data_IF_465704748222
#
_entry.id   IF_465704748222
#
_cell.length_a   1.000
_cell.length_b   1.000
_cell.length_c   1.000
_cell.angle_alpha   90.00
_cell.angle_beta   90.00
_cell.angle_gamma   90.00
#
_symmetry.space_group_name_H-M   'P 1'
#
loop_
_entity.id
_entity.type
_entity.pdbx_description
1 polymer ?
#
# COMPACT_ATOMS: atom_id res chain seq x y z
N UNK A 1 -7.68 -92.17 -32.53
CA UNK A 1 -7.91 -93.35 -31.41
C UNK A 1 -7.97 -92.15 -30.25
N UNK A 2 -9.67 -92.72 -29.90
CA UNK A 2 -10.40 -91.85 -28.71
C UNK A 2 -9.16 -91.64 -27.26
N UNK A 3 -9.71 -90.82 -26.65
CA UNK A 3 -9.77 -90.49 -25.12
C UNK A 3 -10.10 -89.06 -24.87
N UNK A 4 -11.53 -88.39 -24.34
CA UNK A 4 -11.74 -88.27 -23.46
C UNK A 4 -11.74 -87.21 -22.50
N UNK A 5 -12.48 -86.41 -22.61
CA UNK A 5 -12.93 -85.10 -21.81
C UNK A 5 -12.20 -84.66 -20.25
N UNK A 6 -11.85 -83.76 -19.81
CA UNK A 6 -12.36 -82.79 -18.77
C UNK A 6 -12.56 -81.72 -19.02
N UNK A 7 -14.03 -80.67 -18.33
CA UNK A 7 -13.80 -79.84 -18.23
C UNK A 7 -13.35 -78.98 -16.80
N UNK A 8 -12.93 -77.90 -17.00
CA UNK A 8 -12.56 -76.98 -15.78
C UNK A 8 -12.94 -75.81 -15.93
N UNK A 9 -14.28 -75.38 -15.32
CA UNK A 9 -14.60 -74.26 -15.07
C UNK A 9 -13.92 -73.15 -14.20
N UNK A 10 -13.34 -72.28 -14.73
CA UNK A 10 -12.14 -71.22 -14.23
C UNK A 10 -13.25 -70.09 -13.80
N UNK A 11 -14.06 -70.11 -13.16
CA UNK A 11 -14.49 -68.66 -12.94
C UNK A 11 -13.51 -67.89 -12.45
N UNK A 12 -12.65 -66.62 -12.88
CA UNK A 12 -12.34 -65.76 -13.06
C UNK A 12 -12.94 -64.71 -12.33
N UNK A 13 -13.00 -64.11 -11.33
CA UNK A 13 -13.94 -63.35 -10.40
C UNK A 13 -12.53 -61.82 -10.57
N UNK A 14 -13.23 -61.13 -11.42
CA UNK A 14 -12.37 -59.83 -11.47
C UNK A 14 -12.85 -58.75 -10.54
N UNK A 15 -11.95 -58.84 -9.61
CA UNK A 15 -11.99 -57.95 -8.54
C UNK A 15 -11.47 -56.63 -9.11
N UNK A 16 -12.20 -55.67 -9.31
CA UNK A 16 -12.18 -54.32 -9.43
C UNK A 16 -11.32 -53.71 -8.79
N UNK A 17 -9.93 -53.46 -8.49
CA UNK A 17 -9.00 -52.67 -7.33
C UNK A 17 -9.24 -50.79 -7.84
N UNK A 18 -10.75 -50.32 -7.32
CA UNK A 18 -10.87 -49.18 -7.02
C UNK A 18 -9.87 -48.60 -6.09
N UNK A 19 -8.53 -48.26 -6.58
CA UNK A 19 -7.94 -47.60 -5.82
C UNK A 19 -8.48 -46.33 -5.55
N UNK A 20 -9.06 -45.67 -4.73
CA UNK A 20 -9.66 -44.58 -4.05
C UNK A 20 -8.80 -43.63 -3.91
N UNK A 21 -7.87 -43.00 -4.56
CA UNK A 21 -6.88 -41.53 -4.81
C UNK A 21 -8.05 -40.91 -4.62
N UNK A 22 -8.55 -40.20 -2.77
CA UNK A 22 -8.63 -39.49 -2.21
C UNK A 22 -7.15 -38.73 -2.92
N UNK A 23 -7.47 -37.65 -3.74
CA UNK A 23 -6.46 -36.65 -3.71
C UNK A 23 -6.73 -35.85 -2.06
N UNK A 24 -5.44 -35.68 -1.33
CA UNK A 24 -6.17 -35.13 -0.46
C UNK A 24 -6.10 -33.05 -1.23
N UNK A 25 -7.22 -33.41 -1.00
CA UNK A 25 -7.32 -31.55 -0.91
C UNK A 25 -6.30 -31.32 -0.03
N UNK A 26 -4.71 -30.69 -0.64
CA UNK A 26 -4.19 -29.86 0.06
C UNK A 26 -5.31 -29.17 0.52
N UNK A 27 -5.18 -28.85 2.12
CA UNK A 27 -6.35 -27.76 2.88
C UNK A 27 -5.47 -26.36 2.35
N UNK A 28 -6.08 -26.07 1.21
CA UNK A 28 -5.84 -24.41 0.65
C UNK A 28 -5.61 -23.51 2.47
N UNK A 29 -4.69 -23.21 2.04
CA UNK A 29 -3.27 -22.34 3.33
C UNK A 29 -4.69 -20.87 3.13
N UNK A 30 -5.28 -20.62 3.82
CA UNK A 30 -6.42 -19.42 4.18
C UNK A 30 -5.24 -18.71 3.81
N UNK A 31 -6.11 -17.91 2.69
CA UNK A 31 -5.44 -16.50 1.71
C UNK A 31 -5.51 -15.50 2.75
N UNK A 32 -4.35 -14.25 2.87
CA UNK A 32 -4.45 -13.64 3.61
C UNK A 32 -5.66 -12.92 4.40
N UNK A 33 -6.42 -12.39 3.37
CA UNK A 33 -7.53 -11.86 3.62
C UNK A 33 -8.54 -12.66 4.79
N UNK A 34 -8.48 -13.61 4.46
CA UNK A 34 -9.26 -14.75 5.03
C UNK A 34 -8.77 -14.93 6.63
N UNK A 35 -7.52 -15.20 6.73
CA UNK A 35 -6.82 -15.16 7.83
C UNK A 35 -7.01 -13.99 8.69
N UNK A 36 -6.93 -13.10 7.90
CA UNK A 36 -6.67 -11.26 9.28
C UNK A 36 -8.25 -10.99 8.86
N UNK A 37 -9.26 -11.67 8.97
CA UNK A 37 -10.46 -11.24 9.15
C UNK A 37 -10.99 -10.71 10.44
N UNK A 38 -11.33 -9.95 10.39
CA UNK A 38 -11.79 -9.38 12.01
C UNK A 38 -10.68 -8.76 12.62
N UNK A 39 -9.68 -8.71 11.77
CA UNK A 39 -8.37 -8.61 12.56
C UNK A 39 -8.30 -6.31 11.85
N UNK A 40 -7.62 -6.62 10.49
CA UNK A 40 -7.95 -5.62 9.94
C UNK A 40 -7.88 -5.84 8.19
N UNK A 41 -8.02 -5.03 7.07
CA UNK A 41 -7.91 -5.29 6.00
C UNK A 41 -6.73 -5.35 5.46
N UNK A 42 -6.13 -6.70 4.32
CA UNK A 42 -4.93 -6.31 4.03
C UNK A 42 -4.88 -5.42 2.69
N UNK A 43 -4.21 -5.24 2.27
CA UNK A 43 -4.68 -4.10 0.95
C UNK A 43 -3.13 -4.50 0.37
N UNK A 44 -3.08 -4.28 -1.16
CA UNK A 44 -2.25 -4.17 -1.97
C UNK A 44 -2.09 -2.69 -3.23
N UNK A 45 -1.00 -2.28 -3.54
CA UNK A 45 -0.83 -1.21 -4.45
C UNK A 45 -0.93 -1.97 -5.78
N UNK A 46 -1.77 -1.25 -6.77
CA UNK A 46 -1.44 -1.58 -7.82
C UNK A 46 -1.16 -0.98 -8.80
N UNK A 47 -0.30 -1.75 -10.16
CA UNK A 47 0.52 -1.13 -10.79
C UNK A 47 -0.37 -0.88 -12.31
N UNK A 48 -0.38 -0.03 -13.62
CA UNK A 48 -1.15 0.03 -14.58
C UNK A 48 -1.37 -1.67 -15.44
N UNK A 49 -0.45 -2.12 -15.16
CA UNK A 49 -1.01 -3.76 -15.72
C UNK A 49 -1.53 -4.51 -15.14
N UNK A 50 -1.45 -4.31 -13.81
CA UNK A 50 -2.33 -4.99 -13.01
C UNK A 50 -4.06 -4.79 -13.14
N UNK A 51 -4.03 -3.41 -13.03
CA UNK A 51 -5.10 -2.75 -13.62
C UNK A 51 -5.79 -3.05 -14.85
N UNK A 52 -5.71 -2.79 -15.76
CA UNK A 52 -5.57 -3.25 -17.19
C UNK A 52 -6.08 -4.75 -16.93
N UNK A 53 -5.49 -5.64 -16.44
CA UNK A 53 -5.21 -7.60 -16.77
C UNK A 53 -4.44 -7.80 -17.45
N UNK A 54 -3.21 -6.79 -17.78
CA UNK A 54 -1.93 -7.72 -18.97
C UNK A 54 -1.93 -8.52 -17.27
N UNK A 55 -1.34 -8.22 -16.22
CA UNK A 55 -0.48 -9.28 -15.81
C UNK A 55 -1.84 -9.83 -14.88
N UNK A 56 -2.30 -10.91 -15.83
CA UNK A 56 -3.14 -12.47 -15.17
C UNK A 56 -2.76 -13.22 -14.07
N UNK A 57 -1.15 -13.21 -13.62
CA UNK A 57 -1.16 -13.67 -12.73
C UNK A 57 -1.28 -12.43 -11.35
N UNK A 58 -0.95 -11.83 -11.31
CA UNK A 58 -0.91 -10.71 -10.19
C UNK A 58 -2.13 -10.32 -10.10
N UNK A 59 -2.82 -10.70 -11.10
CA UNK A 59 -4.46 -9.77 -10.59
C UNK A 59 -5.22 -11.51 -10.01
N UNK A 60 -4.93 -12.51 -10.36
CA UNK A 60 -4.96 -13.73 -9.33
C UNK A 60 -4.43 -13.83 -8.12
N UNK A 61 -3.70 -13.20 -7.59
CA UNK A 61 -2.66 -12.76 -6.16
C UNK A 61 -3.55 -11.98 -5.18
N UNK A 62 -3.60 -10.45 -6.28
CA UNK A 62 -4.55 -9.81 -5.68
C UNK A 62 -6.19 -10.43 -5.31
N UNK A 63 -6.81 -10.73 -5.90
CA UNK A 63 -8.33 -11.41 -5.64
C UNK A 63 -8.22 -12.55 -4.87
N UNK A 64 -7.24 -13.50 -4.54
CA UNK A 64 -6.91 -14.33 -4.00
C UNK A 64 -6.54 -14.16 -2.57
N UNK A 65 -5.31 -13.05 -2.43
CA UNK A 65 -5.01 -12.55 -0.87
C UNK A 65 -5.30 -10.80 -0.29
N UNK A 66 -6.22 -10.19 -1.33
CA UNK A 66 -6.16 -8.92 -0.47
C UNK A 66 -7.94 -8.37 -0.66
N UNK A 67 -8.20 -7.80 0.05
CA UNK A 67 -9.97 -6.98 0.53
C UNK A 67 -9.37 -5.23 0.21
N UNK A 68 -8.09 -5.06 -0.04
CA UNK A 68 -8.18 -3.47 0.00
C UNK A 68 -7.62 -3.30 -0.76
N UNK A 69 -7.54 -2.01 -1.90
CA UNK A 69 -6.43 -1.61 -3.29
C UNK A 69 -6.10 -0.24 -3.03
N UNK A 70 -4.85 0.06 -3.14
CA UNK A 70 -5.04 1.78 -3.73
C UNK A 70 -4.14 1.57 -5.24
N UNK A 71 -4.20 2.67 -5.52
CA UNK A 71 -3.16 2.58 -6.64
C UNK A 71 -1.70 3.37 -6.45
N UNK A 72 -0.97 2.28 -7.44
CA UNK A 72 0.40 3.32 -6.75
C UNK A 72 0.66 4.40 -7.96
N UNK A 73 -0.09 4.88 -8.91
CA UNK A 73 0.59 6.17 -9.49
C UNK A 73 -1.13 7.05 -10.38
N UNK A 74 -2.02 6.14 -10.69
CA UNK A 74 -2.73 6.33 -11.55
C UNK A 74 -3.68 7.71 -10.92
N UNK A 75 -4.39 7.97 -9.98
CA UNK A 75 -4.54 8.98 -8.90
C UNK A 75 -3.85 9.70 -8.53
N UNK A 76 -2.81 10.27 -8.58
CA UNK A 76 -1.79 11.25 -8.60
C UNK A 76 -2.47 12.63 -9.10
N UNK A 77 -2.11 13.84 -8.56
CA UNK A 77 -2.44 15.07 -9.22
C UNK A 77 -2.23 14.80 -10.52
N UNK A 78 -0.93 14.98 -10.84
CA UNK A 78 -0.52 15.35 -12.54
C UNK A 78 -0.92 13.70 -13.21
N UNK A 79 -1.10 12.80 -12.51
CA UNK A 79 -1.68 11.79 -14.04
C UNK A 79 -3.21 12.46 -14.14
N UNK A 80 -4.10 12.21 -12.60
CA UNK A 80 -5.38 12.87 -13.05
C UNK A 80 -5.47 14.37 -13.73
N UNK A 81 -4.98 15.46 -13.33
CA UNK A 81 -5.67 16.17 -14.27
C UNK A 81 -3.82 17.10 -15.01
N UNK A 82 -3.04 16.65 -15.78
CA UNK A 82 -1.89 16.84 -16.63
C UNK A 82 -1.86 18.59 -16.83
N UNK A 83 -3.22 18.88 -17.21
CA UNK A 83 -3.32 20.48 -17.46
C UNK A 83 -4.43 21.35 -16.55
N UNK A 84 -4.23 22.10 -16.22
CA UNK A 84 -5.71 23.01 -16.01
C UNK A 84 -6.63 23.12 -16.64
N UNK A 85 -8.25 22.28 -16.18
CA UNK A 85 -9.22 21.73 -16.08
C UNK A 85 -9.40 20.66 -17.45
N UNK A 86 -7.96 20.04 -17.70
CA UNK A 86 -8.32 18.73 -18.59
C UNK A 86 -7.78 17.41 -17.33
N UNK A 87 -9.18 16.55 -17.20
CA UNK A 87 -8.75 15.52 -16.27
C UNK A 87 -8.30 13.96 -17.44
N UNK A 88 -7.65 13.42 -17.55
CA UNK A 88 -7.87 11.92 -17.47
C UNK A 88 -7.97 11.18 -16.31
N UNK A 89 -9.24 10.52 -16.37
CA UNK A 89 -9.32 8.83 -15.52
C UNK A 89 -10.01 7.63 -16.01
N UNK A 90 -8.92 7.41 -17.18
CA UNK A 90 -9.33 6.31 -17.94
C UNK A 90 -8.48 5.32 -17.22
N UNK A 91 -7.42 5.30 -16.45
CA UNK A 91 -7.26 4.24 -15.72
C UNK A 91 -7.34 3.98 -14.46
N UNK A 92 -8.06 5.53 -13.98
CA UNK A 92 -8.27 5.76 -12.50
C UNK A 92 -9.93 4.85 -12.61
N UNK A 93 -10.57 4.91 -13.79
CA UNK A 93 -11.70 4.48 -13.83
C UNK A 93 -12.05 2.79 -13.81
N UNK A 94 -10.82 2.15 -14.52
CA UNK A 94 -10.52 0.97 -14.65
C UNK A 94 -10.04 0.41 -13.29
N UNK A 95 -9.28 1.47 -12.49
CA UNK A 95 -9.06 0.77 -11.10
C UNK A 95 -10.44 0.94 -10.27
N UNK A 96 -10.97 1.88 -10.17
CA UNK A 96 -11.82 1.59 -9.62
C UNK A 96 -13.37 0.63 -9.57
N UNK A 97 -13.09 0.69 -10.99
CA UNK A 97 -14.41 -0.79 -11.00
C UNK A 97 -13.69 -2.09 -11.20
N UNK A 98 -12.61 -2.31 -10.84
CA UNK A 98 -11.70 -3.39 -10.43
C UNK A 98 -11.96 -3.63 -9.07
N UNK A 99 -11.77 -2.62 -8.69
CA UNK A 99 -12.07 -2.41 -6.64
C UNK A 99 -13.85 -3.11 -6.54
N UNK A 100 -14.49 -2.31 -7.50
CA UNK A 100 -16.49 -2.49 -7.12
C UNK A 100 -16.64 -3.88 -7.81
N UNK A 101 -15.83 -4.27 -8.68
CA UNK A 101 -16.44 -5.56 -9.30
C UNK A 101 -15.63 -6.65 -8.23
N UNK A 102 -15.10 -6.69 -7.68
CA UNK A 102 -13.92 -7.81 -6.83
C UNK A 102 -14.69 -7.45 -5.24
N UNK A 103 -15.80 -6.65 -4.81
CA UNK A 103 -15.69 -6.58 -3.34
C UNK A 103 -15.14 -5.71 -2.72
N UNK A 104 -13.72 -5.06 -3.21
CA UNK A 104 -12.63 -4.92 -2.28
C UNK A 104 -12.66 -3.08 -1.48
N UNK A 105 -12.20 -3.16 -0.61
CA UNK A 105 -12.35 -1.52 -0.44
C UNK A 105 -11.26 -0.75 -0.66
N UNK A 106 -11.65 0.54 -1.38
CA UNK A 106 -10.82 0.97 -2.45
C UNK A 106 -10.49 2.35 -1.62
N UNK A 107 -9.10 3.02 -1.83
CA UNK A 107 -8.61 3.88 -1.43
C UNK A 107 -8.24 4.84 -2.73
N UNK A 108 -8.77 6.28 -2.80
CA UNK A 108 -7.47 7.14 -2.96
C UNK A 108 -6.57 7.57 -2.94
N UNK A 109 -5.23 7.31 -4.04
CA UNK A 109 -3.92 8.40 -3.46
C UNK A 109 -3.48 8.96 -4.83
N UNK A 110 -2.95 9.78 -4.57
CA UNK A 110 -3.62 11.59 -3.73
C UNK A 110 -3.75 12.31 -4.09
N UNK A 111 -4.98 13.10 -3.22
CA UNK A 111 -5.28 14.51 -3.78
C UNK A 111 -4.48 15.66 -3.51
N UNK A 112 -3.57 15.79 -2.67
CA UNK A 112 -2.44 16.85 -2.64
C UNK A 112 -1.54 16.46 -2.34
N UNK A 113 -0.23 16.35 -2.87
CA UNK A 113 1.17 16.01 -2.63
C UNK A 113 2.07 16.76 -3.06
N UNK A 114 3.20 17.13 -2.67
CA UNK A 114 4.33 18.27 -2.71
C UNK A 114 5.23 17.11 -4.25
N UNK A 115 4.92 16.61 -4.34
CA UNK A 115 5.89 15.36 -5.71
C UNK A 115 4.52 14.99 -6.13
N UNK A 116 4.65 14.94 -7.79
CA UNK A 116 3.74 14.81 -8.55
C UNK A 116 2.33 15.25 -8.76
N UNK A 117 2.53 16.31 -8.89
CA UNK A 117 1.78 17.50 -8.84
C UNK A 117 1.98 18.50 -9.87
N UNK A 118 0.75 18.38 -10.82
CA UNK A 118 0.80 19.08 -11.94
C UNK A 118 1.67 20.75 -11.59
N UNK A 119 2.47 20.66 -12.97
CA UNK A 119 3.60 22.37 -12.50
C UNK A 119 2.49 23.95 -12.79
N UNK A 120 1.07 23.16 -13.23
CA UNK A 120 -0.04 24.50 -13.96
C UNK A 120 -0.54 24.80 -12.15
N UNK A 121 -0.45 23.74 -11.25
CA UNK A 121 -0.90 24.42 -9.89
C UNK A 121 -0.55 25.44 -9.18
N UNK A 122 0.71 25.39 -9.23
CA UNK A 122 1.84 26.73 -8.86
C UNK A 122 2.11 28.24 -9.25
N UNK A 123 2.14 28.09 -11.06
CA UNK A 123 2.53 29.02 -11.36
C UNK A 123 1.96 29.97 -12.49
N UNK A 124 1.79 30.87 -12.52
CA UNK A 124 1.11 31.66 -13.88
C UNK A 124 1.45 31.30 -15.27
N UNK A 125 1.07 32.00 -16.17
CA UNK A 125 1.46 31.77 -17.67
C UNK A 125 2.77 32.68 -17.82
N UNK A 126 3.20 33.28 -16.72
CA UNK A 126 4.60 33.77 -16.81
C UNK A 126 5.76 32.78 -16.27
N UNK A 127 5.04 32.25 -15.44
CA UNK A 127 6.01 30.63 -14.67
C UNK A 127 6.27 31.51 -13.31
N UNK A 128 5.56 32.93 -13.14
CA UNK A 128 5.78 33.12 -11.58
C UNK A 128 4.73 32.21 -10.13
N UNK A 129 4.85 32.23 -9.40
CA UNK A 129 3.74 31.68 -8.66
C UNK A 129 2.41 32.57 -8.36
N UNK A 130 1.48 31.24 -8.47
CA UNK A 130 0.56 32.23 -8.10
C UNK A 130 -0.22 33.13 -6.98
N UNK A 131 -1.57 33.82 -7.03
CA UNK A 131 -1.75 33.98 -5.42
C UNK A 131 -2.09 32.61 -4.59
N UNK A 132 -2.44 33.26 -3.45
CA UNK A 132 -3.14 32.26 -2.30
C UNK A 132 -4.29 32.02 -2.67
N UNK A 133 -4.86 32.82 -2.89
CA UNK A 133 -6.76 32.51 -3.85
C UNK A 133 -6.31 31.66 -5.17
N UNK A 134 -5.65 31.87 -5.97
CA UNK A 134 -5.61 30.94 -6.86
C UNK A 134 -5.33 29.31 -6.61
N UNK A 135 -4.39 29.08 -6.21
CA UNK A 135 -3.74 28.14 -5.68
C UNK A 135 -5.11 27.78 -4.81
N UNK A 136 -6.07 27.92 -3.87
CA UNK A 136 -6.75 27.70 -3.01
C UNK A 136 -8.06 27.21 -4.33
N UNK A 137 -8.13 28.06 -5.22
CA UNK A 137 -9.47 28.00 -6.05
C UNK A 137 -9.04 26.45 -6.99
N UNK A 138 -7.95 26.48 -7.11
CA UNK A 138 -7.04 24.91 -7.79
C UNK A 138 -6.93 23.65 -7.16
N UNK A 139 -6.90 23.78 -5.84
CA UNK A 139 -7.23 22.85 -5.20
C UNK A 139 -8.34 22.72 -5.07
N UNK A 140 -9.39 23.40 -4.68
CA UNK A 140 -10.73 23.00 -4.78
C UNK A 140 -11.38 22.26 -6.07
N UNK A 141 -11.04 22.77 -7.31
CA UNK A 141 -11.50 22.39 -8.16
C UNK A 141 -10.81 20.82 -8.29
N UNK A 142 -9.77 20.46 -8.53
CA UNK A 142 -8.76 19.27 -8.31
C UNK A 142 -9.32 18.65 -7.49
N UNK A 143 -9.67 19.02 -6.18
CA UNK A 143 -10.45 17.94 -5.21
C UNK A 143 -11.60 17.48 -5.10
N UNK A 144 -12.68 18.34 -5.66
CA UNK A 144 -13.47 18.30 -5.76
C UNK A 144 -14.57 17.69 -7.11
N UNK A 145 -13.70 17.83 -8.21
CA UNK A 145 -13.73 17.09 -9.20
C UNK A 145 -13.21 15.74 -9.47
N UNK A 146 -12.19 15.28 -8.31
CA UNK A 146 -11.31 13.76 -8.14
C UNK A 146 -12.54 13.13 -7.53
N UNK A 147 -12.53 13.88 -6.16
CA UNK A 147 -13.76 13.14 -5.08
C UNK A 147 -15.05 12.75 -5.37
N UNK A 148 -15.36 14.12 -6.19
CA UNK A 148 -16.79 13.93 -6.78
C UNK A 148 -17.17 12.94 -7.65
N UNK A 149 -16.37 12.64 -8.40
CA UNK A 149 -16.33 11.32 -9.78
C UNK A 149 -16.49 10.42 -8.86
N UNK A 150 -16.11 9.87 -8.30
CA UNK A 150 -15.70 8.78 -7.34
C UNK A 150 -16.67 8.92 -6.08
N UNK A 151 -17.33 9.74 -5.76
CA UNK A 151 -18.68 9.81 -4.94
C UNK A 151 -19.40 8.23 -4.68
N UNK A 152 -18.79 8.00 -3.53
CA UNK A 152 -19.73 6.38 -2.91
C UNK A 152 -18.94 5.49 -3.48
N UNK A 153 -18.06 5.34 -3.99
CA UNK A 153 -17.09 4.21 -5.01
C UNK A 153 -15.69 3.90 -4.70
N UNK A 154 -15.63 5.35 -4.02
CA UNK A 154 -14.23 5.53 -3.43
C UNK A 154 -14.18 5.58 -2.03
N UNK A 155 -13.97 4.42 -0.93
CA UNK A 155 -13.91 4.30 0.27
C UNK A 155 -13.40 5.33 1.45
N UNK A 156 -12.15 5.52 0.59
CA UNK A 156 -10.80 6.45 1.02
C UNK A 156 -9.61 7.29 0.71
N UNK A 157 -9.66 8.69 1.66
CA UNK A 157 -8.99 9.42 -0.03
C UNK A 157 -7.73 9.41 1.34
N UNK A 158 -6.50 9.10 0.82
CA UNK A 158 -4.98 10.08 0.62
C UNK A 158 -5.23 11.73 0.95
N UNK A 159 -5.61 12.65 1.92
CA UNK A 159 -6.37 13.85 1.14
C UNK A 159 -4.81 14.66 1.23
N UNK A 160 -4.06 14.73 2.09
CA UNK A 160 -2.60 15.24 1.92
C UNK A 160 -1.96 14.14 2.28
N UNK A 161 -0.51 14.52 1.65
CA UNK A 161 0.40 13.39 1.75
C UNK A 161 1.72 14.22 1.95
N UNK A 162 2.38 13.74 2.71
CA UNK A 162 3.99 14.35 3.57
C UNK A 162 3.87 15.71 3.33
N UNK A 163 3.37 15.86 4.29
CA UNK A 163 3.23 17.43 4.45
C UNK A 163 4.19 17.99 6.02
N UNK A 164 4.80 16.96 6.79
CA UNK A 164 5.24 17.08 7.98
C UNK A 164 6.71 16.63 7.68
N UNK A 165 7.94 17.04 8.19
CA UNK A 165 9.34 16.58 8.25
C UNK A 165 9.61 15.82 9.35
N UNK A 166 11.00 15.13 9.12
CA UNK A 166 10.59 14.05 10.53
C UNK A 166 11.03 14.83 11.67
N UNK A 167 11.65 16.32 11.55
CA UNK A 167 11.93 17.11 13.19
C UNK A 167 10.53 18.08 13.28
N UNK A 168 8.97 17.42 12.72
CA UNK A 168 8.27 18.13 13.16
C UNK A 168 7.30 19.23 12.63
N UNK A 169 8.65 19.80 11.45
CA UNK A 169 8.10 21.20 10.92
C UNK A 169 6.99 20.80 9.68
N UNK A 170 6.49 22.00 9.24
CA UNK A 170 6.22 22.15 7.93
C UNK A 170 7.26 21.76 6.71
N UNK A 171 6.97 20.72 6.00
CA UNK A 171 7.73 20.48 4.57
C UNK A 171 7.46 21.90 3.83
N UNK A 172 8.51 22.50 3.33
CA UNK A 172 8.67 23.80 2.90
C UNK A 172 7.98 23.68 1.16
N UNK A 173 6.95 22.78 0.87
CA UNK A 173 6.02 22.69 -0.27
C UNK A 173 5.95 23.86 -0.97
N UNK A 174 5.46 24.28 -2.49
CA UNK A 174 4.81 24.99 -3.01
C UNK A 174 3.51 25.14 -2.28
N UNK A 175 2.35 24.24 -1.62
CA UNK A 175 1.28 24.34 -1.04
C UNK A 175 1.63 24.74 0.32
N UNK A 176 2.63 24.69 1.25
CA UNK A 176 2.90 25.98 1.88
C UNK A 176 3.69 27.16 1.85
N UNK A 177 4.48 27.55 0.56
CA UNK A 177 5.02 28.04 0.47
C UNK A 177 3.59 29.21 0.47
N UNK A 178 2.80 29.44 -0.52
CA UNK A 178 2.03 30.05 -1.57
C UNK A 178 0.87 30.19 -0.53
N UNK A 179 0.40 29.10 -0.03
CA UNK A 179 -1.25 29.05 0.95
C UNK A 179 -0.71 29.22 2.42
N UNK A 180 0.50 28.09 3.06
CA UNK A 180 0.61 28.46 4.38
C UNK A 180 -0.16 27.63 5.06
N UNK A 181 0.09 26.96 6.47
CA UNK A 181 -0.21 25.97 7.10
C UNK A 181 -1.68 25.52 6.91
N UNK A 182 -3.24 26.47 6.62
CA UNK A 182 -4.16 26.36 6.15
C UNK A 182 -4.32 25.29 4.88
N UNK A 183 -3.34 24.87 3.71
CA UNK A 183 -3.69 23.65 2.88
C UNK A 183 -4.08 22.67 3.34
N UNK A 184 -3.69 22.23 4.12
CA UNK A 184 -4.31 21.20 4.56
C UNK A 184 -5.43 21.48 5.12
N UNK A 185 -5.83 21.81 6.30
CA UNK A 185 -7.35 21.95 6.24
C UNK A 185 -8.50 21.92 5.40
N UNK A 186 -8.43 23.45 4.47
CA UNK A 186 -8.60 23.32 3.32
C UNK A 186 -9.03 21.98 2.07
N UNK A 187 -8.01 21.29 2.06
CA UNK A 187 -8.16 19.84 1.32
C UNK A 187 -8.73 19.10 1.86
N UNK A 188 -8.88 19.03 2.80
CA UNK A 188 -9.95 18.04 4.02
C UNK A 188 -11.52 18.81 3.87
N UNK A 189 -11.25 20.03 4.17
CA UNK A 189 -12.81 20.64 4.06
C UNK A 189 -13.42 20.22 2.66
N UNK A 190 -12.53 20.55 1.32
CA UNK A 190 -12.58 20.44 0.14
C UNK A 190 -13.67 18.56 -0.25
N UNK A 191 -12.78 18.05 0.50
CA UNK A 191 -12.73 16.47 -0.22
C UNK A 191 -13.94 16.32 0.82
N UNK A 192 -14.03 16.23 1.88
CA UNK A 192 -15.56 16.30 2.86
C UNK A 192 -16.72 16.70 2.22
N UNK A 193 -16.66 18.37 1.76
CA UNK A 193 -17.62 18.96 0.54
C UNK A 193 -17.93 17.71 -0.47
N UNK A 194 -17.10 17.61 -1.12
CA UNK A 194 -17.38 16.28 -2.19
C UNK A 194 -18.07 15.35 -2.14
N UNK A 195 -17.56 14.43 -1.04
CA UNK A 195 -17.98 13.11 -0.50
C UNK A 195 -17.70 12.98 0.97
N UNK A 196 -19.43 13.08 1.61
CA UNK A 196 -19.38 13.20 3.01
C UNK A 196 -18.72 12.11 3.57
N UNK A 197 -19.55 10.96 2.93
CA UNK A 197 -18.91 9.40 3.32
C UNK A 197 -18.05 8.90 3.40
N UNK A 198 -17.00 9.30 2.38
CA UNK A 198 -15.48 8.73 2.10
C UNK A 198 -14.91 9.07 3.53
N UNK A 199 -13.86 8.12 3.76
CA UNK A 199 -13.04 8.06 4.71
C UNK A 199 -12.11 9.23 3.96
N UNK A 200 -11.51 10.70 5.48
CA UNK A 200 -10.22 11.40 5.08
C UNK A 200 -9.29 10.89 5.76
N UNK A 201 -7.86 11.03 5.16
CA UNK A 201 -6.74 10.36 5.62
C UNK A 201 -5.68 11.92 5.70
N UNK A 202 -4.97 11.46 6.40
CA UNK A 202 -3.11 11.93 6.26
C UNK A 202 -2.32 10.74 5.97
N UNK A 203 -1.68 11.27 5.26
CA UNK A 203 -0.47 10.10 4.88
C UNK A 203 0.84 10.15 5.07
N UNK A 204 1.69 9.59 5.52
CA UNK A 204 3.15 10.09 5.62
C UNK A 204 4.39 9.31 5.72
N UNK A 205 5.76 9.03 5.19
CA UNK A 205 6.68 8.16 5.94
C UNK A 205 7.51 8.81 7.29
N UNK A 206 8.45 7.78 7.76
CA UNK A 206 8.99 8.09 9.15
C UNK A 206 7.87 8.17 9.96
N UNK A 207 6.54 7.98 9.96
CA UNK A 207 5.96 8.03 11.08
C UNK A 207 6.30 7.90 12.47
N UNK A 208 7.17 6.87 12.59
CA UNK A 208 7.90 6.32 14.07
C UNK A 208 8.85 7.62 14.67
N UNK A 209 9.62 8.41 13.97
CA UNK A 209 9.97 9.18 14.51
C UNK A 209 9.38 10.27 15.27
N UNK A 210 9.99 10.45 16.75
CA UNK A 210 9.16 11.20 17.76
C UNK A 210 8.87 12.79 17.19
N UNK A 211 9.51 13.25 16.49
CA UNK A 211 9.22 14.85 16.23
C UNK A 211 8.14 14.75 15.17
N UNK A 212 8.22 13.98 14.33
CA UNK A 212 6.97 13.63 13.51
C UNK A 212 5.86 13.33 13.95
N UNK A 213 5.99 12.27 14.70
CA UNK A 213 5.22 11.45 15.84
C UNK A 213 4.02 12.55 16.02
N UNK A 214 4.83 13.56 17.24
CA UNK A 214 4.22 14.84 17.78
C UNK A 214 3.33 15.28 17.30
N UNK A 215 3.93 16.18 16.05
CA UNK A 215 3.88 17.11 14.96
C UNK A 215 2.57 16.46 14.94
N UNK A 216 2.13 15.45 13.58
CA UNK A 216 0.73 14.66 13.42
C UNK A 216 -0.31 14.71 14.14
N UNK A 217 0.00 14.40 15.68
CA UNK A 217 -0.87 14.30 16.32
C UNK A 217 -1.30 15.24 16.89
N UNK A 218 -0.49 16.59 17.04
CA UNK A 218 -0.87 17.49 17.25
C UNK A 218 -1.93 18.15 16.08
N UNK A 219 -1.68 18.22 14.52
CA UNK A 219 -2.50 18.50 13.29
C UNK A 219 -3.64 17.83 13.57
N UNK A 220 -3.74 17.14 13.81
CA UNK A 220 -4.84 15.85 13.69
C UNK A 220 -5.76 16.48 14.67
N UNK A 221 -5.74 16.55 16.48
CA UNK A 221 -6.43 17.17 17.33
C UNK A 221 -6.77 18.85 16.64
N UNK A 222 -5.64 19.47 15.97
CA UNK A 222 -6.56 20.63 15.92
C UNK A 222 -6.92 20.93 14.31
N UNK A 223 -6.98 19.96 13.42
CA UNK A 223 -8.01 20.19 12.79
C UNK A 223 -9.48 19.39 13.20
N UNK A 224 -9.61 18.83 14.20
CA UNK A 224 -10.57 17.98 15.17
C UNK A 224 -11.03 19.08 15.98
N UNK A 225 -10.47 20.17 16.63
CA UNK A 225 -11.08 20.97 17.19
C UNK A 225 -11.64 22.18 16.05
N UNK A 226 -11.27 22.38 15.17
CA UNK A 226 -11.68 23.42 14.20
C UNK A 226 -13.01 22.52 12.93
N UNK A 227 -13.68 21.50 13.70
CA UNK A 227 -14.59 20.80 13.14
C UNK A 227 -14.55 20.08 11.53
N UNK A 228 -12.80 20.20 11.48
CA UNK A 228 -12.92 19.42 10.22
C UNK A 228 -12.58 17.65 10.13
N UNK A 229 -13.10 17.58 9.02
CA UNK A 229 -13.31 15.87 9.50
C UNK A 229 -12.42 15.11 8.83
N UNK A 230 -11.47 14.05 9.59
CA UNK A 230 -10.60 13.49 9.23
C UNK A 230 -10.63 12.23 10.20
N UNK A 231 -10.66 10.92 9.35
CA UNK A 231 -11.22 9.84 9.97
C UNK A 231 -9.70 9.11 10.03
N UNK A 232 -8.87 9.49 9.86
CA UNK A 232 -7.34 8.13 9.97
C UNK A 232 -5.91 8.80 9.63
N UNK A 233 -5.01 8.44 10.09
CA UNK A 233 -3.83 8.15 10.18
C UNK A 233 -3.09 7.21 9.33
N UNK A 234 -2.58 7.36 8.31
CA UNK A 234 -1.29 6.23 7.11
C UNK A 234 -0.17 6.63 7.80
N UNK A 235 0.10 5.58 8.34
CA UNK A 235 1.77 5.76 8.49
C UNK A 235 2.13 4.48 6.80
N UNK A 236 2.79 5.01 6.26
CA UNK A 236 3.25 4.39 5.09
C UNK A 236 4.09 3.07 5.55
N UNK A 237 5.06 3.05 6.65
CA UNK A 237 5.72 1.57 7.01
C UNK A 237 6.93 1.29 5.80
N UNK A 238 7.65 1.89 5.00
CA UNK A 238 8.52 1.60 4.00
C UNK A 238 10.11 1.40 5.49
N UNK A 239 10.13 0.28 5.57
CA UNK A 239 10.76 -0.44 6.09
C UNK A 239 12.21 -0.53 5.99
N UNK A 240 13.11 -0.54 6.78
CA UNK A 240 14.53 -1.10 6.80
C UNK A 240 15.05 -2.61 7.51
N UNK A 241 15.85 -3.04 7.39
CA UNK A 241 16.49 -4.30 8.35
C UNK A 241 16.43 -3.77 9.93
N UNK A 242 16.76 -2.33 9.46
CA UNK A 242 17.10 -1.63 11.46
C UNK A 242 16.16 -0.56 11.52
N UNK A 243 15.31 -0.03 10.78
CA UNK A 243 14.53 1.06 11.21
C UNK A 243 13.43 0.80 10.74
N UNK A 244 11.83 1.29 11.07
CA UNK A 244 11.90 1.84 12.42
C UNK A 244 12.43 0.28 13.57
N UNK A 245 12.81 0.88 15.03
CA UNK A 245 12.50 0.21 15.77
C UNK A 245 11.04 -0.16 16.28
N UNK A 246 10.81 -1.82 16.75
CA UNK A 246 9.40 -2.11 17.38
C UNK A 246 8.67 -0.94 18.25
N UNK A 247 9.51 -0.59 19.25
CA UNK A 247 8.99 -0.09 19.91
C UNK A 247 8.79 1.72 19.61
N UNK A 248 9.25 2.02 18.91
CA UNK A 248 9.23 3.38 17.66
C UNK A 248 8.09 3.26 17.28
N UNK A 249 7.57 2.21 16.63
CA UNK A 249 6.33 2.23 15.38
C UNK A 249 5.30 1.77 16.41
N UNK A 250 5.47 0.93 17.68
CA UNK A 250 4.24 0.64 18.50
C UNK A 250 4.02 2.24 19.37
N UNK A 251 4.81 3.14 19.82
CA UNK A 251 4.61 4.48 20.37
C UNK A 251 3.83 4.92 19.83
N UNK A 252 4.04 5.56 17.93
CA UNK A 252 3.01 5.71 16.96
C UNK A 252 2.22 5.06 16.61
N UNK A 253 1.98 3.68 16.88
CA UNK A 253 0.28 3.22 16.40
C UNK A 253 -0.26 3.46 18.01
N UNK A 254 -0.04 3.61 19.25
CA UNK A 254 -0.86 3.77 20.15
C UNK A 254 -0.86 5.48 19.94
N UNK A 255 -0.06 5.93 19.93
CA UNK A 255 -0.26 7.88 19.96
C UNK A 255 -1.28 8.30 18.34
N UNK A 256 -1.40 7.57 17.77
CA UNK A 256 -2.14 8.29 16.83
C UNK A 256 -4.03 7.63 17.17
N UNK A 257 -3.64 6.41 17.37
CA UNK A 257 -4.96 5.80 17.97
C UNK A 257 -6.03 6.30 19.29
N UNK A 258 -4.91 7.35 19.66
CA UNK A 258 -5.73 7.86 20.76
C UNK A 258 -5.83 9.65 20.69
N UNK A 259 -5.60 9.90 19.17
CA UNK A 259 -6.33 11.05 18.67
C UNK A 259 -7.95 10.61 18.67
N UNK A 260 -8.67 9.09 18.63
CA UNK A 260 -9.70 8.89 18.01
C UNK A 260 -9.87 8.71 16.57
N UNK A 261 -8.99 9.01 15.76
CA UNK A 261 -9.50 8.46 14.28
C UNK A 261 -8.61 7.00 13.87
N UNK A 262 -8.69 6.68 13.10
CA UNK A 262 -7.95 4.72 12.44
C UNK A 262 -6.69 5.31 12.47
N UNK A 263 -6.12 3.87 12.49
CA UNK A 263 -4.62 4.00 12.08
C UNK A 263 -4.52 2.94 10.81
N UNK A 264 -3.74 3.61 10.18
CA UNK A 264 -3.72 2.37 8.84
C UNK A 264 -1.93 2.23 8.71
N UNK A 265 -1.81 1.03 8.29
CA UNK A 265 0.01 0.76 7.56
C UNK A 265 -0.58 1.00 6.67
N UNK A 266 0.26 1.90 5.22
CA UNK A 266 -0.39 2.17 4.08
C UNK A 266 0.39 1.87 2.79
N UNK A 267 1.79 1.57 3.25
CA UNK A 267 2.46 1.36 1.64
C UNK A 267 3.84 0.16 2.57
N UNK A 268 3.54 -0.58 3.19
CA UNK A 268 4.05 -1.58 3.91
C UNK A 268 5.04 -2.21 2.49
N UNK A 269 6.51 -2.36 3.21
CA UNK A 269 7.27 -3.04 2.17
C UNK A 269 8.40 -2.77 3.32
N UNK A 270 9.61 -3.58 2.80
CA UNK A 270 10.67 -3.96 3.84
C UNK A 270 12.21 -3.93 2.99
N UNK A 271 13.19 -3.24 2.62
CA UNK A 271 14.21 -3.51 1.82
C UNK A 271 15.31 -3.83 2.81
N UNK A 272 16.07 -5.13 1.80
CA UNK A 272 17.35 -5.36 2.56
C UNK A 272 18.30 -4.89 1.89
N UNK A 273 18.32 -4.30 1.23
CA UNK A 273 19.55 -3.69 0.62
C UNK A 273 19.75 -2.34 1.35
N UNK A 274 21.24 -2.29 1.13
CA UNK A 274 22.15 -1.11 2.09
C UNK A 274 21.85 0.43 1.49
N UNK A 275 21.45 0.87 2.60
CA UNK A 275 20.95 2.56 2.31
C UNK A 275 21.93 3.34 1.76
N UNK A 276 21.86 3.82 0.49
CA UNK A 276 23.29 4.88 -0.05
C UNK A 276 22.73 6.04 0.89
N UNK A 277 22.01 6.66 1.85
CA UNK A 277 22.43 7.61 2.65
C UNK A 277 22.61 7.68 3.82
N UNK A 278 23.13 8.49 4.53
CA UNK A 278 22.92 8.20 6.18
C UNK A 278 21.53 8.49 6.53
N UNK A 279 20.24 8.89 6.06
CA UNK A 279 19.07 8.96 7.39
C UNK A 279 18.13 8.45 6.26
N UNK A 280 17.84 6.97 7.31
CA UNK A 280 16.75 6.08 6.39
C UNK A 280 15.04 7.51 6.12
N UNK A 281 14.82 7.76 4.55
CA UNK A 281 13.90 8.18 4.40
C UNK A 281 13.15 7.38 2.88
N UNK A 282 11.69 7.85 2.62
CA UNK A 282 11.19 7.56 1.32
C UNK A 282 10.84 8.55 0.44
N UNK A 283 11.36 9.79 0.75
CA UNK A 283 11.53 10.82 0.18
C UNK A 283 12.03 10.63 -1.43
N UNK A 284 10.28 10.63 -2.51
CA UNK A 284 10.54 10.42 -3.65
C UNK A 284 11.92 11.33 -4.63
N UNK A 285 12.20 12.60 -4.07
CA UNK A 285 12.98 13.55 -4.91
C UNK A 285 14.69 12.66 -4.95
N UNK A 286 14.62 12.29 -3.80
CA UNK A 286 16.20 11.21 -3.45
C UNK A 286 16.54 10.58 -4.67
N UNK A 287 17.67 10.73 -5.15
CA UNK A 287 18.60 10.06 -6.48
C UNK A 287 19.72 9.34 -6.21
N UNK A 288 20.21 8.43 -6.33
CA UNK A 288 21.97 8.08 -6.01
C UNK A 288 22.03 7.59 -7.46
N UNK A 289 23.71 7.61 -7.90
CA UNK A 289 24.53 7.10 -8.87
C UNK A 289 24.20 5.79 -8.22
N UNK A 290 24.19 4.79 -9.39
CA UNK A 290 24.23 3.56 -8.79
C UNK A 290 26.03 2.79 -8.46
N UNK A 291 26.18 2.19 -7.12
CA UNK A 291 27.01 1.46 -6.88
C UNK A 291 27.37 0.44 -6.26
N UNK A 292 27.89 -0.19 -7.30
CA UNK A 292 27.42 -2.53 -6.42
C UNK A 292 27.71 -2.78 -5.28
N UNK A 293 28.15 -2.30 -4.59
CA UNK A 293 28.22 -2.12 -2.79
C UNK A 293 26.46 -2.15 -2.49
N UNK A 294 25.79 -1.50 -3.27
CA UNK A 294 24.50 -0.74 -2.77
C UNK A 294 23.39 -1.98 -3.68
N UNK A 295 23.72 -2.71 -4.47
CA UNK A 295 23.06 -3.98 -4.96
C UNK A 295 23.88 -5.48 -4.84
N UNK A 296 24.55 -5.51 -3.60
CA UNK A 296 24.51 -6.93 -3.02
C UNK A 296 24.48 -8.21 -3.82
N UNK A 297 23.40 -8.60 -3.85
CA UNK A 297 21.83 -9.21 -3.77
C UNK A 297 21.26 -9.56 -5.64
N UNK A 298 22.20 -9.22 -6.94
CA UNK A 298 21.41 -9.10 -8.03
C UNK A 298 20.81 -10.38 -8.42
N UNK A 299 21.15 -11.47 -7.87
CA UNK A 299 21.20 -13.00 -8.51
C UNK A 299 20.29 -13.73 -6.82
N UNK A 300 19.63 -12.99 -6.31
CA UNK A 300 19.16 -13.88 -4.86
C UNK A 300 19.75 -13.42 -3.21
N UNK A 301 18.97 -13.56 -2.93
CA UNK A 301 19.10 -13.43 -1.36
C UNK A 301 20.06 -14.70 -1.04
N UNK A 302 21.29 -14.58 -0.23
CA UNK A 302 21.50 -15.40 0.76
C UNK A 302 20.57 -16.02 1.85
N UNK A 303 20.53 -16.95 2.40
CA UNK A 303 19.46 -17.54 3.02
C UNK A 303 19.83 -17.17 4.73
N UNK A 304 20.68 -16.53 4.97
CA UNK A 304 20.66 -15.99 6.20
C UNK A 304 20.05 -14.47 6.38
N UNK A 305 20.34 -13.44 5.33
CA UNK A 305 19.34 -12.24 4.58
C UNK A 305 18.23 -12.99 5.00
N UNK A 306 17.55 -13.75 3.58
CA UNK A 306 16.54 -14.47 3.50
C UNK A 306 15.58 -14.30 4.80
N UNK A 307 16.23 -15.11 5.72
CA UNK A 307 16.01 -15.66 6.88
C UNK A 307 15.80 -14.16 8.12
N UNK A 308 16.72 -13.05 8.14
CA UNK A 308 16.52 -11.97 8.91
C UNK A 308 15.51 -10.90 8.42
N UNK A 309 15.26 -11.25 7.15
CA UNK A 309 14.10 -10.60 6.66
C UNK A 309 12.73 -11.05 6.48
N UNK A 310 12.34 -12.48 6.64
CA UNK A 310 11.45 -13.15 7.35
C UNK A 310 10.84 -12.95 8.69
N UNK A 311 12.52 -12.93 9.47
CA UNK A 311 12.23 -12.82 10.74
C UNK A 311 11.42 -11.22 10.97
N UNK A 312 11.71 -10.29 10.51
CA UNK A 312 11.86 -8.72 10.50
C UNK A 312 9.90 -8.31 10.12
N UNK A 313 9.88 -8.93 9.24
CA UNK A 313 8.36 -9.01 9.09
C UNK A 313 7.47 -9.80 10.10
N UNK A 314 8.38 -10.63 10.42
CA UNK A 314 6.97 -11.70 11.58
C UNK A 314 7.21 -10.87 12.51
N UNK A 315 8.25 -9.67 13.04
CA UNK A 315 8.22 -9.14 14.18
C UNK A 315 7.06 -8.03 14.11
N UNK A 316 7.33 -6.89 12.91
CA UNK A 316 5.75 -5.97 12.66
C UNK A 316 4.77 -6.85 12.48
N UNK A 317 4.03 -7.80 11.76
CA UNK A 317 3.01 -8.61 11.38
C UNK A 317 2.64 -8.69 13.19
N UNK A 318 3.58 -9.53 13.67
CA UNK A 318 2.81 -9.68 15.65
C UNK A 318 2.38 -8.51 16.14
N UNK A 319 3.31 -7.14 16.11
CA UNK A 319 2.91 -6.03 16.52
C UNK A 319 1.63 -5.42 16.06
N UNK A 320 1.88 -6.22 14.41
CA UNK A 320 -0.05 -5.04 13.83
C UNK A 320 -0.97 -5.77 14.75
N UNK A 321 -1.05 -7.44 14.51
CA UNK A 321 -1.58 -8.24 15.32
C UNK A 321 -2.03 -8.17 17.02
N UNK A 322 -1.09 -7.71 17.33
CA UNK A 322 -1.21 -6.99 18.63
C UNK A 322 -2.44 -5.98 19.19
N UNK A 323 -2.02 -4.96 18.16
CA UNK A 323 -2.77 -3.47 17.86
C UNK A 323 -3.96 -3.54 17.28
N UNK A 324 -4.40 -4.87 16.36
CA UNK A 324 -5.54 -4.99 15.64
C UNK A 324 -6.50 -4.25 16.19
N UNK A 325 -7.15 -3.83 16.99
CA UNK A 325 -7.87 -3.46 18.02
C UNK A 325 -7.76 -1.84 17.71
N UNK A 326 -6.21 -0.95 17.29
CA UNK A 326 -6.48 -0.12 16.36
C UNK A 326 -6.05 0.47 15.65
N UNK A 327 -5.58 -1.29 14.45
CA UNK A 327 -5.21 -0.83 12.83
C UNK A 327 -6.42 -1.28 11.97
N UNK A 328 -6.81 -0.26 11.36
CA UNK A 328 -8.25 -0.85 10.50
C UNK A 328 -7.37 -1.79 9.62
N UNK A 329 -6.01 -1.21 9.04
CA UNK A 329 -5.72 -1.62 7.26
C UNK A 329 -4.06 -1.67 7.56
N UNK A 330 -3.75 -2.94 6.78
CA UNK A 330 -2.74 -2.89 6.64
C UNK A 330 -2.03 -3.34 4.80
N UNK A 331 -1.62 -2.08 3.90
CA UNK A 331 -1.54 -2.19 2.67
C UNK A 331 0.29 -2.78 2.43
N UNK A 332 0.29 -3.44 1.53
CA UNK A 332 1.52 -3.54 0.91
C UNK A 332 1.68 -2.81 -0.53
N UNK A 333 2.65 -2.11 -0.41
CA UNK A 333 3.51 -1.14 -1.56
C UNK A 333 3.88 -2.11 -3.03
N UNK A 334 2.92 -2.73 -2.98
CA UNK A 334 3.36 -3.47 -4.80
C UNK A 334 2.98 -4.74 -4.35
N UNK A 335 2.91 -5.62 -5.27
CA UNK A 335 2.26 -7.51 -5.47
C UNK A 335 3.64 -8.50 -5.48
N UNK A 336 4.79 -8.13 -6.10
CA UNK A 336 6.05 -8.77 -5.92
C UNK A 336 6.93 -8.09 -6.02
N UNK A 337 7.86 -8.74 -5.82
CA UNK A 337 9.49 -8.09 -5.70
C UNK A 337 10.23 -7.26 -6.56
N UNK A 338 9.36 -8.22 -7.97
CA UNK A 338 9.51 -7.34 -9.82
C UNK A 338 9.01 -6.03 -9.81
N UNK A 339 8.09 -5.90 -9.10
CA UNK A 339 7.42 -4.68 -9.48
C UNK A 339 7.53 -3.36 -8.50
N UNK A 340 8.76 -3.84 -7.79
CA UNK A 340 8.57 -2.85 -6.80
C UNK A 340 9.44 -1.31 -6.68
N UNK A 341 9.02 -0.40 -6.52
CA UNK A 341 9.90 0.95 -6.63
C UNK A 341 11.26 0.75 -6.19
N UNK A 342 11.24 0.50 -5.51
CA UNK A 342 12.37 -0.31 -4.26
C UNK A 342 13.64 -0.54 -5.38
N UNK A 343 13.51 -1.02 -6.45
CA UNK A 343 14.85 -1.38 -7.29
C UNK A 343 15.09 -0.52 -8.16
N UNK A 344 14.43 0.15 -8.16
CA UNK A 344 14.82 1.68 -8.92
C UNK A 344 15.01 2.83 -8.12
N UNK A 345 14.03 2.91 -6.86
CA UNK A 345 14.52 3.95 -6.13
C UNK A 345 15.28 3.90 -4.41
N UNK A 346 16.18 4.52 -3.88
CA UNK A 346 16.43 5.87 -4.80
C UNK A 346 18.10 5.77 -5.58
N UNK A 347 17.83 4.12 -6.18
CA UNK A 347 18.69 4.30 -7.00
C UNK A 347 18.34 3.27 -8.15
N UNK A 348 18.96 3.65 -9.18
CA UNK A 348 18.38 3.39 -10.06
C UNK A 348 19.35 1.69 -10.60
N UNK A 349 18.05 0.87 -10.89
CA UNK A 349 18.82 -1.04 -11.70
C UNK A 349 19.07 -1.52 -10.47
N UNK A 350 18.77 -1.61 -9.15
CA UNK A 350 19.15 -2.71 -8.05
C UNK A 350 18.09 -3.73 -8.48
N UNK A 351 17.99 -5.01 -7.32
CA UNK A 351 17.58 -5.98 -7.28
C UNK A 351 17.27 -6.35 -5.92
N UNK A 352 15.67 -5.71 -5.33
CA UNK A 352 15.43 -5.61 -4.01
C UNK A 352 14.09 -7.05 -3.91
N UNK A 353 14.12 -7.30 -2.81
CA UNK A 353 13.06 -8.10 -2.15
C UNK A 353 12.13 -7.84 -1.05
N UNK A 354 11.30 -6.72 -1.14
CA UNK A 354 10.61 -6.18 -0.21
C UNK A 354 9.50 -6.55 -0.42
N UNK A 355 8.75 -7.30 -0.87
CA UNK A 355 7.05 -7.68 -0.65
C UNK A 355 7.22 -8.91 -0.20
N UNK A 356 5.34 -9.46 -0.27
CA UNK A 356 5.16 -11.01 0.33
C UNK A 356 5.51 -12.29 -0.83
N UNK A 357 5.71 -11.88 -2.19
CA UNK A 357 5.63 -12.01 -3.74
C UNK A 357 6.62 -12.13 -4.23
N UNK A 358 7.44 -13.53 -4.52
CA UNK A 358 8.67 -13.29 -5.26
C UNK A 358 8.49 -12.66 -6.61
N UNK A 359 9.43 -12.61 -7.47
CA UNK A 359 9.72 -12.48 -9.17
C UNK A 359 8.78 -13.50 -9.43
N UNK A 360 8.66 -14.65 -9.35
CA UNK A 360 7.72 -15.39 -9.73
C UNK A 360 6.39 -15.96 -9.46
N UNK A 361 5.95 -15.00 -8.48
CA UNK A 361 4.41 -15.14 -7.96
C UNK A 361 4.43 -15.93 -7.22
N UNK A 362 5.27 -16.65 -6.27
CA UNK A 362 5.72 -17.69 -5.33
C UNK A 362 5.30 -16.72 -3.87
N UNK A 363 4.74 -17.34 -3.18
CA UNK A 363 4.36 -16.47 -1.90
C UNK A 363 5.33 -16.79 -1.12
N UNK A 364 6.45 -15.80 -0.50
CA UNK A 364 7.35 -16.14 -0.02
C UNK A 364 7.12 -16.49 1.40
N UNK A 365 8.27 -17.39 2.29
CA UNK A 365 7.52 -18.15 3.57
C UNK A 365 7.37 -17.14 4.70
N UNK A 366 7.27 -15.76 4.54
CA UNK A 366 6.50 -14.78 5.79
C UNK A 366 5.07 -14.89 5.36
N UNK A 367 4.30 -14.98 3.88
CA UNK A 367 3.10 -15.14 3.72
C UNK A 367 2.07 -16.16 4.93
N UNK A 368 2.86 -17.22 5.06
CA UNK A 368 2.45 -18.78 5.68
C UNK A 368 2.93 -17.88 7.07
N UNK A 369 3.85 -17.68 7.55
CA UNK A 369 3.76 -16.91 9.07
C UNK A 369 2.57 -16.30 9.49
N UNK A 370 2.49 -15.24 8.68
CA UNK A 370 1.19 -14.37 8.95
C UNK A 370 0.16 -15.11 8.87
N UNK A 371 -0.37 -15.93 8.26
CA UNK A 371 -1.58 -16.57 7.89
C UNK A 371 -1.52 -17.30 9.38
N UNK A 372 -0.16 -18.17 9.92
CA UNK A 372 -0.43 -18.27 10.64
C UNK A 372 -0.70 -18.10 12.44
N UNK A 373 0.08 -17.00 12.37
CA UNK A 373 0.05 -15.54 13.36
C UNK A 373 -1.61 -15.34 13.59
N UNK A 374 -2.08 -14.63 12.44
CA UNK A 374 -3.25 -14.40 12.96
C UNK A 374 -4.42 -15.13 13.19
N UNK A 375 -4.31 -16.49 12.92
CA UNK A 375 -5.26 -17.77 13.10
C UNK A 375 -4.88 -18.04 14.76
N UNK A 376 -4.12 -17.74 15.65
CA UNK A 376 -3.49 -17.68 17.30
C UNK A 376 -4.98 -16.70 17.76
#
# INVERSE_FOLDING_TARGET
MKLKSYYFVISFMVIALFANCKAEESKSEKALQEALKGKFLIGVAMNADQITGKDTAGVRLIKEHFNSITPENCMKSEVLQPEEGKFDFALADQYVDFGQKNNMFIVGHTLIWHSQAPKWFFVDKNGKDVSREVLIERMKNHITTVVGRYKGRVHGWDVVNEAIEDDGSFRKSKFYQIIGEDFIRLAFEFAHEADPEAELYYNDYSMSKEGKRDAVVKMVRNLQSQGVKIDGIGMQGHMTMDFPTLEEEEKSIVAFSETGVKVMITELDLTVLPSPGTKVSADVALSYEYQKQLNPYPNGLPDSVAQAAHDRYAEFFRLFLKHADKIDRVTMWGLTDEDSWRNNWPVPGRTDYPLLFDRNYQPKPIVETIIKEANQ
#
